data_IF_628970430777
#
_entry.id   IF_628970430777
#
_cell.length_a   1.000
_cell.length_b   1.000
_cell.length_c   1.000
_cell.angle_alpha   90.00
_cell.angle_beta   90.00
_cell.angle_gamma   90.00
#
_symmetry.space_group_name_H-M   'P 1'
#
loop_
_entity.id
_entity.type
_entity.pdbx_description
1 polymer ?
#
# COMPACT_ATOMS: atom_id res chain seq x y z
N UNK A 1 6.93 -83.55 -15.88
CA UNK A 1 6.91 -82.31 -16.65
C UNK A 1 7.46 -81.25 -15.67
N UNK A 2 8.35 -80.82 -15.75
CA UNK A 2 9.05 -79.79 -14.41
C UNK A 2 8.58 -77.98 -15.30
N UNK A 3 8.10 -77.43 -14.65
CA UNK A 3 7.86 -76.09 -15.12
C UNK A 3 9.26 -75.67 -14.30
N UNK A 4 9.74 -74.70 -15.38
CA UNK A 4 11.29 -74.17 -14.41
C UNK A 4 11.29 -73.00 -13.88
N UNK A 5 12.24 -72.07 -13.66
CA UNK A 5 12.25 -71.03 -12.79
C UNK A 5 12.54 -69.37 -12.31
N UNK A 6 11.54 -69.36 -14.19
CA UNK A 6 11.31 -67.76 -14.37
C UNK A 6 10.94 -67.49 -14.16
N UNK A 7 9.18 -67.67 -13.25
CA UNK A 7 8.29 -66.85 -12.63
C UNK A 7 8.64 -66.36 -11.50
N UNK A 8 10.00 -65.92 -10.72
CA UNK A 8 10.16 -65.37 -9.56
C UNK A 8 10.99 -64.28 -9.78
N UNK A 9 11.34 -63.70 -10.75
CA UNK A 9 12.52 -62.42 -10.75
C UNK A 9 11.59 -61.58 -11.29
N UNK A 10 10.05 -61.24 -12.01
CA UNK A 10 9.12 -59.91 -12.47
C UNK A 10 8.71 -59.52 -10.78
N UNK A 11 8.21 -60.03 -9.55
CA UNK A 11 7.45 -59.64 -8.64
C UNK A 11 8.36 -58.48 -7.95
N UNK A 12 9.60 -58.43 -8.54
CA UNK A 12 10.90 -57.57 -7.46
C UNK A 12 10.85 -55.82 -7.89
N UNK A 13 10.64 -55.85 -9.31
CA UNK A 13 10.52 -54.67 -10.00
C UNK A 13 9.86 -53.70 -10.18
N UNK A 14 8.30 -53.79 -9.80
CA UNK A 14 7.08 -53.36 -9.57
C UNK A 14 6.99 -52.78 -8.03
N UNK A 15 8.06 -53.23 -7.32
CA UNK A 15 7.59 -52.38 -5.47
C UNK A 15 9.11 -51.59 -5.58
N UNK A 16 9.94 -50.95 -6.27
CA UNK A 16 10.68 -49.93 -6.64
C UNK A 16 10.33 -48.98 -7.19
N UNK A 17 9.31 -49.05 -8.02
CA UNK A 17 8.84 -47.60 -8.66
C UNK A 17 7.68 -46.64 -8.50
N UNK A 18 7.23 -47.17 -7.19
CA UNK A 18 6.23 -46.66 -6.52
C UNK A 18 6.94 -45.74 -5.20
N UNK A 19 7.95 -46.11 -4.73
CA UNK A 19 8.85 -45.41 -3.21
C UNK A 19 9.07 -43.95 -4.00
N UNK A 20 8.85 -43.89 -5.69
CA UNK A 20 10.25 -42.45 -5.86
C UNK A 20 9.17 -41.51 -6.46
N UNK A 21 7.94 -41.50 -5.99
CA UNK A 21 7.42 -40.16 -6.27
C UNK A 21 6.17 -39.45 -5.17
N UNK A 22 6.87 -39.33 -3.38
CA UNK A 22 6.34 -38.39 -2.79
C UNK A 22 7.13 -38.04 -1.94
N UNK A 23 8.50 -37.55 -2.80
CA UNK A 23 9.34 -36.24 -2.02
C UNK A 23 9.62 -34.96 -2.91
N UNK A 24 8.03 -34.56 -2.98
CA UNK A 24 8.40 -33.22 -3.66
C UNK A 24 8.13 -32.23 -2.48
N UNK A 25 8.54 -32.10 -2.08
CA UNK A 25 9.37 -31.15 -0.75
C UNK A 25 9.40 -29.70 -2.22
N UNK A 26 8.17 -28.98 -1.97
CA UNK A 26 8.31 -27.63 -2.69
C UNK A 26 9.09 -26.94 -1.26
N UNK A 27 10.36 -26.68 -1.86
CA UNK A 27 11.31 -25.59 -1.73
C UNK A 27 10.78 -24.15 -1.28
N UNK A 28 9.97 -23.69 -0.67
CA UNK A 28 10.00 -23.07 -1.01
C UNK A 28 11.50 -22.02 -0.63
N UNK A 29 11.72 -20.60 -1.71
CA UNK A 29 12.64 -20.50 -1.15
C UNK A 29 13.05 -19.57 0.26
N UNK A 30 14.34 -19.89 1.06
CA UNK A 30 14.13 -20.02 2.01
C UNK A 30 14.69 -18.00 2.40
N UNK A 31 13.68 -17.42 2.95
CA UNK A 31 13.57 -15.74 2.60
C UNK A 31 14.46 -15.63 3.85
N UNK A 32 14.75 -14.67 3.86
CA UNK A 32 15.55 -14.09 5.34
C UNK A 32 14.27 -13.73 6.21
N UNK A 33 14.45 -14.33 7.70
CA UNK A 33 13.92 -14.52 8.34
C UNK A 33 14.18 -13.20 9.61
N UNK A 34 13.21 -12.39 9.97
CA UNK A 34 13.57 -11.50 11.29
C UNK A 34 12.44 -11.43 12.41
N UNK A 35 12.79 -11.46 13.71
CA UNK A 35 11.67 -10.96 14.77
C UNK A 35 10.95 -9.67 14.49
N UNK A 36 10.08 -9.36 14.61
CA UNK A 36 9.09 -8.17 14.46
C UNK A 36 8.45 -8.09 15.71
N UNK A 37 8.23 -7.14 16.26
CA UNK A 37 7.21 -6.83 17.84
C UNK A 37 7.14 -5.32 17.51
N UNK A 38 5.33 -5.54 17.90
CA UNK A 38 5.52 -4.05 17.88
C UNK A 38 3.80 -3.88 18.44
N UNK A 39 3.28 -2.73 17.99
CA UNK A 39 1.69 -2.54 17.80
C UNK A 39 1.21 -2.42 17.09
N UNK A 40 0.01 -2.85 16.66
CA UNK A 40 -0.83 -2.54 15.96
C UNK A 40 -1.30 -0.79 15.74
N UNK A 41 -1.64 -0.82 14.42
CA UNK A 41 -1.85 0.58 14.24
C UNK A 41 -3.16 0.77 13.68
N UNK A 42 -3.00 -0.36 12.38
CA UNK A 42 -4.36 -0.38 11.67
C UNK A 42 -4.49 -1.54 11.14
N UNK A 43 -5.15 -2.32 10.64
CA UNK A 43 -6.34 -3.47 10.16
C UNK A 43 -6.68 -3.09 8.70
N UNK A 44 -6.49 -3.91 7.54
CA UNK A 44 -6.97 -3.79 6.30
C UNK A 44 -6.67 -5.36 6.22
N UNK A 45 -8.13 -6.04 6.54
CA UNK A 45 -8.70 -7.41 6.00
C UNK A 45 -8.77 -7.54 4.34
N UNK A 46 -8.93 -6.46 3.46
CA UNK A 46 -9.50 -6.20 2.35
C UNK A 46 -8.24 -6.82 1.28
N UNK A 47 -7.39 -5.71 2.06
CA UNK A 47 -5.66 -5.82 1.26
C UNK A 47 -4.97 -6.86 1.91
N UNK A 48 -5.10 -7.49 3.20
CA UNK A 48 -4.51 -8.26 3.95
C UNK A 48 -3.28 -7.52 4.50
N UNK A 49 -3.44 -6.39 4.63
CA UNK A 49 -2.72 -5.51 5.44
C UNK A 49 -2.80 -5.42 7.46
N UNK A 50 -1.49 -5.80 7.98
CA UNK A 50 -1.59 -5.02 8.80
C UNK A 50 -0.51 -4.13 9.51
N UNK A 51 -1.00 -3.25 9.65
CA UNK A 51 0.19 -1.76 9.70
C UNK A 51 0.66 -1.66 11.02
N UNK A 52 1.64 -2.03 11.22
CA UNK A 52 2.24 -1.78 12.71
C UNK A 52 3.50 -0.83 13.32
N UNK A 53 3.33 -0.78 14.33
CA UNK A 53 4.29 0.40 15.11
C UNK A 53 5.29 -0.21 15.28
N UNK A 54 6.42 -0.94 15.31
CA UNK A 54 7.54 -1.68 15.21
C UNK A 54 8.22 -1.54 15.79
N UNK A 55 9.22 -2.02 16.76
CA UNK A 55 10.49 -1.53 17.22
C UNK A 55 11.30 -2.08 16.08
N UNK A 56 12.98 -1.41 16.46
CA UNK A 56 14.16 -1.92 15.66
C UNK A 56 13.94 -3.33 14.95
N UNK A 57 14.25 -3.62 13.81
CA UNK A 57 14.55 -4.65 12.94
C UNK A 57 16.03 -5.28 13.18
N UNK A 58 16.82 -5.98 14.29
CA UNK A 58 18.28 -5.98 13.92
C UNK A 58 18.56 -6.02 12.48
N UNK A 59 19.82 -5.64 12.36
CA UNK A 59 19.92 -5.76 10.46
C UNK A 59 19.38 -5.53 9.43
N UNK A 60 18.12 -5.07 9.75
CA UNK A 60 17.27 -4.99 8.62
C UNK A 60 16.60 -3.87 8.56
N UNK A 61 15.95 -2.83 9.69
CA UNK A 61 15.26 -1.66 9.39
C UNK A 61 15.29 -0.92 11.03
N UNK A 62 15.23 0.19 11.11
CA UNK A 62 15.02 1.24 12.55
C UNK A 62 13.27 0.93 12.64
N UNK A 63 13.14 1.23 14.53
CA UNK A 63 11.73 1.59 14.80
C UNK A 63 10.91 2.46 13.82
N UNK A 64 9.94 2.02 13.30
CA UNK A 64 9.15 2.44 12.89
C UNK A 64 7.64 2.30 12.24
N UNK A 65 6.43 2.63 12.01
CA UNK A 65 5.14 2.37 11.82
C UNK A 65 4.77 2.26 10.16
N UNK A 66 4.55 0.72 9.59
CA UNK A 66 4.58 0.60 8.19
C UNK A 66 3.79 -0.87 8.22
N UNK A 67 3.11 -0.75 6.73
CA UNK A 67 1.94 -2.06 6.68
C UNK A 67 2.85 -3.31 6.19
N UNK A 68 2.36 -4.19 6.53
CA UNK A 68 3.00 -5.90 6.49
C UNK A 68 2.26 -6.98 5.86
N UNK A 69 2.58 -7.28 4.93
CA UNK A 69 1.54 -8.12 4.52
C UNK A 69 1.68 -9.75 5.38
N UNK A 70 0.14 -10.06 5.44
CA UNK A 70 -0.03 -11.31 6.14
C UNK A 70 0.03 -12.70 5.24
N UNK A 71 0.60 -13.53 5.55
CA UNK A 71 0.87 -14.63 4.75
C UNK A 71 -0.61 -15.30 4.38
N UNK A 72 -0.63 -15.80 3.57
CA UNK A 72 -2.63 -16.99 2.74
C UNK A 72 -2.87 -17.60 4.39
N UNK A 73 -1.38 -18.49 5.25
CA UNK A 73 -1.62 -19.13 6.28
C UNK A 73 -2.11 -19.10 7.57
N UNK A 74 -1.92 -17.60 7.72
CA UNK A 74 -2.30 -16.16 8.79
C UNK A 74 -3.98 -15.50 8.41
N UNK A 75 -4.34 -15.97 7.56
CA UNK A 75 -5.67 -15.09 7.54
C UNK A 75 -6.61 -15.06 8.60
N UNK A 76 -6.58 -16.19 9.14
CA UNK A 76 -7.29 -15.63 10.65
C UNK A 76 -6.87 -14.73 12.04
N UNK A 77 -6.06 -14.34 11.31
CA UNK A 77 -5.42 -13.07 12.40
C UNK A 77 -6.16 -11.94 12.12
N UNK A 78 -7.00 -11.58 11.18
CA UNK A 78 -7.85 -10.65 11.12
C UNK A 78 -9.34 -10.72 11.23
N UNK A 79 -9.86 -11.86 11.55
CA UNK A 79 -10.54 -11.90 12.92
C UNK A 79 -10.72 -11.44 13.88
N UNK A 80 -9.18 -11.77 14.74
CA UNK A 80 -8.76 -11.43 15.90
C UNK A 80 -7.96 -10.31 16.30
N UNK A 81 -7.58 -9.50 15.44
CA UNK A 81 -6.62 -8.82 15.90
C UNK A 81 -7.10 -7.66 15.63
N UNK A 82 -6.86 -6.69 16.63
CA UNK A 82 -7.39 -4.80 16.46
C UNK A 82 -6.29 -3.63 16.79
N UNK A 83 -6.67 -2.37 16.16
CA UNK A 83 -5.61 -1.51 16.36
C UNK A 83 -5.39 -1.63 18.11
N UNK A 84 -4.57 -1.17 18.79
CA UNK A 84 -4.22 -1.48 19.95
C UNK A 84 -3.08 -2.46 20.47
N UNK A 85 -3.55 -4.11 19.52
CA UNK A 85 -2.92 -4.99 20.29
C UNK A 85 -1.35 -5.22 20.07
N UNK A 86 -0.85 -6.23 20.92
CA UNK A 86 0.75 -5.73 21.11
C UNK A 86 1.14 -7.14 19.86
N UNK A 87 1.96 -7.17 18.71
CA UNK A 87 2.05 -8.23 17.64
C UNK A 87 3.15 -8.43 17.91
N UNK A 88 3.76 -9.96 17.81
CA UNK A 88 5.28 -10.71 17.06
C UNK A 88 4.71 -11.37 16.50
N UNK A 89 5.76 -11.39 15.52
CA UNK A 89 5.72 -12.44 14.01
C UNK A 89 7.31 -12.39 13.87
N UNK A 90 6.87 -13.43 12.93
CA UNK A 90 8.14 -13.73 11.93
C UNK A 90 8.33 -12.82 10.32
N UNK A 91 9.26 -11.82 10.45
CA UNK A 91 8.94 -11.17 9.40
C UNK A 91 9.91 -11.79 7.96
N UNK A 92 9.60 -12.52 7.14
CA UNK A 92 10.57 -13.52 5.67
C UNK A 92 10.38 -12.42 4.93
N UNK A 93 11.56 -12.24 4.01
CA UNK A 93 11.92 -11.17 3.18
C UNK A 93 12.61 -12.50 1.92
N UNK A 94 11.38 -12.63 1.31
CA UNK A 94 11.80 -13.23 -0.36
C UNK A 94 11.82 -11.79 -1.44
N UNK A 95 11.33 -11.90 -2.15
CA UNK A 95 10.53 -10.74 -3.45
C UNK A 95 9.98 -9.93 -2.74
N UNK A 96 9.61 -10.11 -1.64
CA UNK A 96 8.63 -9.24 -0.64
C UNK A 96 8.64 -9.60 0.92
N UNK A 97 8.17 -8.50 1.55
CA UNK A 97 7.97 -8.68 2.46
C UNK A 97 6.19 -9.50 3.25
N UNK A 98 6.69 -10.47 3.88
CA UNK A 98 5.46 -11.28 4.59
C UNK A 98 5.59 -11.87 5.73
N UNK A 99 4.85 -11.55 6.73
CA UNK A 99 4.66 -11.88 8.24
C UNK A 99 3.76 -13.38 8.00
N UNK A 100 4.73 -13.95 9.03
CA UNK A 100 4.57 -15.47 9.24
C UNK A 100 4.64 -15.44 10.78
N UNK A 101 4.04 -16.72 11.59
CA UNK A 101 4.08 -16.86 12.49
C UNK A 101 3.79 -15.87 13.85
N UNK A 102 2.41 -15.33 13.66
CA UNK A 102 2.14 -14.32 14.56
C UNK A 102 0.98 -14.84 15.35
N UNK A 103 2.22 -13.86 16.54
CA UNK A 103 1.28 -13.96 17.74
C UNK A 103 0.76 -12.73 18.01
N UNK A 104 -0.26 -12.62 19.02
CA UNK A 104 -0.72 -11.02 19.52
C UNK A 104 -1.29 -11.13 21.14
N UNK A 105 -1.14 -9.94 21.60
CA UNK A 105 -1.87 -10.10 23.09
C UNK A 105 -2.98 -8.65 22.98
N UNK A 106 -3.72 -8.66 23.43
CA UNK A 106 -4.87 -7.30 23.46
C UNK A 106 -4.46 -6.34 24.30
N UNK A 107 -4.44 -5.56 23.45
CA UNK A 107 -3.61 -4.57 24.22
C UNK A 107 -5.25 -3.51 25.34
N UNK A 108 -4.48 -4.00 26.09
CA UNK A 108 -5.33 -3.04 27.46
C UNK A 108 -4.63 -1.80 28.10
N UNK A 109 -4.61 -0.69 27.11
CA UNK A 109 -4.50 0.74 27.51
C UNK A 109 -5.51 1.42 27.95
N UNK A 110 -5.90 1.79 28.83
CA UNK A 110 -7.17 2.82 29.78
C UNK A 110 -5.72 3.73 29.78
N UNK A 111 -4.63 4.20 29.20
CA UNK A 111 -4.28 5.34 29.84
C UNK A 111 -3.83 5.85 27.79
N UNK A 112 -4.87 6.66 27.55
CA UNK A 112 -4.82 7.54 26.03
C UNK A 112 -3.16 8.62 26.06
N UNK A 113 -2.56 7.70 25.60
CA UNK A 113 -1.24 7.99 25.17
C UNK A 113 -1.72 8.68 23.63
N UNK A 114 -2.08 9.73 23.13
CA UNK A 114 -2.61 10.18 22.33
C UNK A 114 -2.50 9.58 20.76
N UNK A 115 -1.81 8.43 20.38
CA UNK A 115 -2.03 7.53 19.29
C UNK A 115 -3.20 7.50 18.89
N UNK A 116 -4.03 8.19 18.27
CA UNK A 116 -5.11 8.43 17.88
C UNK A 116 -5.22 7.35 16.31
N UNK A 117 -6.19 6.37 17.18
CA UNK A 117 -6.60 5.15 16.03
C UNK A 117 -6.71 5.43 14.54
N UNK A 118 -5.90 5.06 13.39
CA UNK A 118 -5.76 5.93 12.32
C UNK A 118 -7.20 5.18 11.68
N UNK A 119 -8.00 5.41 11.81
CA UNK A 119 -9.11 4.91 11.05
C UNK A 119 -8.89 5.03 9.47
N UNK A 120 -9.41 4.12 8.59
CA UNK A 120 -8.89 3.98 7.58
C UNK A 120 -10.67 4.38 7.24
N UNK A 121 -11.25 5.32 6.27
CA UNK A 121 -11.94 5.77 6.25
C UNK A 121 -12.81 4.73 4.75
N UNK A 122 -14.09 4.29 5.46
CA UNK A 122 -15.13 3.55 4.31
C UNK A 122 -15.64 4.00 3.40
N UNK A 123 -15.81 3.23 2.66
CA UNK A 123 -16.71 3.88 1.24
C UNK A 123 -18.06 4.62 1.72
N UNK A 124 -18.70 5.19 1.25
CA UNK A 124 -19.48 6.38 1.37
C UNK A 124 -19.23 7.38 2.56
N UNK A 125 -17.62 7.38 3.05
CA UNK A 125 -17.86 8.20 4.31
C UNK A 125 -17.13 10.10 3.26
N UNK A 126 -17.74 11.11 3.21
CA UNK A 126 -17.38 12.44 2.79
C UNK A 126 -15.46 12.73 3.52
N UNK A 127 -15.27 13.45 2.44
CA UNK A 127 -13.99 13.86 2.39
C UNK A 127 -14.57 15.38 3.07
N UNK A 128 -13.45 15.45 3.68
CA UNK A 128 -13.31 17.23 4.35
C UNK A 128 -13.06 17.66 3.51
N UNK A 129 -13.05 19.26 3.20
CA UNK A 129 -12.35 20.23 2.32
C UNK A 129 -11.01 20.82 2.93
N UNK A 130 -9.82 19.86 2.62
CA UNK A 130 -8.64 19.99 2.99
C UNK A 130 -8.13 21.37 2.14
N UNK A 131 -6.95 22.02 2.27
CA UNK A 131 -6.54 22.89 1.80
C UNK A 131 -5.14 22.53 1.65
N UNK A 132 -4.66 23.07 0.68
CA UNK A 132 -2.89 22.86 -0.49
C UNK A 132 -2.85 23.64 -0.83
N UNK A 133 -1.58 24.20 -1.21
CA UNK A 133 -0.55 24.92 -2.73
C UNK A 133 -0.02 24.10 -3.37
N UNK A 134 -0.69 24.16 -4.79
CA UNK A 134 -0.47 23.11 -5.71
C UNK A 134 1.13 23.49 -6.48
N UNK A 135 1.60 22.54 -7.15
CA UNK A 135 3.09 23.24 -7.90
C UNK A 135 2.83 24.13 -8.75
N UNK A 136 1.96 25.17 -9.24
CA UNK A 136 2.01 26.01 -9.80
C UNK A 136 2.12 27.67 -8.64
N UNK A 137 1.67 27.28 -7.05
CA UNK A 137 1.78 28.23 -6.13
C UNK A 137 -0.04 28.36 -5.86
N UNK A 138 -0.70 28.09 -6.59
CA UNK A 138 -2.06 28.64 -6.72
C UNK A 138 -2.54 27.49 -5.09
N UNK A 139 -3.52 28.26 -4.32
CA UNK A 139 -4.87 27.55 -3.02
C UNK A 139 -5.19 26.90 -4.09
N UNK A 140 -5.67 25.36 -3.44
CA UNK A 140 -6.02 24.51 -3.57
C UNK A 140 -7.34 23.85 -2.46
N UNK A 141 -8.11 23.56 -2.68
CA UNK A 141 -9.14 22.79 -2.16
C UNK A 141 -9.94 21.55 -2.51
N UNK A 142 -9.96 20.54 -2.00
CA UNK A 142 -10.52 19.13 -2.35
C UNK A 142 -12.06 19.47 -2.84
N UNK A 143 -13.21 20.06 -2.47
CA UNK A 143 -14.20 20.55 -2.80
C UNK A 143 -14.34 20.47 -4.30
N UNK A 144 -13.12 21.79 -4.96
CA UNK A 144 -13.32 21.86 -6.25
C UNK A 144 -13.23 20.71 -7.37
N UNK A 145 -12.67 19.27 -6.69
CA UNK A 145 -12.64 18.66 -7.29
C UNK A 145 -13.90 17.91 -7.43
N UNK A 146 -14.92 18.17 -6.90
CA UNK A 146 -16.49 17.61 -7.12
C UNK A 146 -16.86 17.79 -8.56
N UNK A 147 -18.20 16.97 -8.53
CA UNK A 147 -18.52 17.06 -10.36
C UNK A 147 -17.71 16.08 -11.16
N UNK A 148 -16.27 15.86 -10.68
CA UNK A 148 -15.52 14.06 -11.21
C UNK A 148 -15.65 13.50 -10.36
N UNK A 149 -14.58 12.62 -11.02
CA UNK A 149 -13.75 11.60 -9.88
C UNK A 149 -12.78 12.07 -9.64
N UNK A 150 -12.26 11.48 -8.14
CA UNK A 150 -10.76 12.31 -8.06
C UNK A 150 -9.91 11.05 -7.72
N UNK A 151 -8.76 10.67 -8.15
CA UNK A 151 -7.74 9.78 -6.99
C UNK A 151 -6.57 10.63 -6.58
N UNK A 152 -6.71 10.38 -5.68
CA UNK A 152 -5.53 10.95 -4.69
C UNK A 152 -4.55 10.20 -4.10
N UNK A 153 -3.17 10.77 -3.72
CA UNK A 153 -1.99 9.70 -3.58
C UNK A 153 -1.52 10.87 -2.80
N UNK A 154 -0.41 9.72 -1.48
CA UNK A 154 0.76 10.12 -0.59
C UNK A 154 1.77 9.96 -1.23
N UNK A 155 2.96 11.32 -1.22
CA UNK A 155 4.37 10.58 -1.45
C UNK A 155 5.36 11.76 -0.44
N UNK A 156 6.70 11.74 -1.20
CA UNK A 156 7.33 12.69 -1.03
C UNK A 156 8.50 13.13 -1.79
N UNK A 157 9.02 13.95 -2.41
CA UNK A 157 9.57 14.16 -3.37
C UNK A 157 11.52 13.71 -3.55
N UNK A 158 11.91 13.48 -2.46
CA UNK A 158 13.19 13.26 -1.70
C UNK A 158 12.90 11.48 -1.47
N UNK A 159 11.89 10.79 -1.44
CA UNK A 159 11.91 9.60 -0.92
C UNK A 159 12.89 8.37 -1.65
N UNK A 160 14.06 7.42 -1.02
CA UNK A 160 15.13 7.19 -1.46
C UNK A 160 14.92 5.75 -1.95
N UNK A 161 13.53 5.27 -1.90
CA UNK A 161 12.61 3.85 -2.07
C UNK A 161 11.68 3.98 -3.37
N UNK A 162 12.94 3.36 -4.45
CA UNK A 162 12.09 3.17 -5.89
C UNK A 162 10.93 2.41 -5.82
N UNK A 163 10.26 1.49 -5.05
CA UNK A 163 9.31 0.88 -4.97
C UNK A 163 8.51 1.41 -4.42
N UNK A 164 8.38 2.44 -3.75
CA UNK A 164 7.04 3.29 -2.68
C UNK A 164 6.90 4.58 -3.82
N UNK A 165 7.53 5.78 -3.32
CA UNK A 165 6.86 7.11 -3.72
C UNK A 165 7.30 6.87 -5.59
N UNK A 166 8.03 6.64 -6.13
CA UNK A 166 8.45 6.55 -7.31
C UNK A 166 7.59 5.40 -8.22
N UNK A 167 7.78 4.20 -7.53
CA UNK A 167 6.46 3.60 -7.76
C UNK A 167 5.15 4.27 -8.02
N UNK A 168 4.56 4.69 -7.05
CA UNK A 168 3.19 5.37 -6.83
C UNK A 168 3.26 6.55 -8.16
N UNK A 169 4.10 6.86 -8.22
CA UNK A 169 4.10 8.13 -9.30
C UNK A 169 4.14 7.53 -10.64
N UNK A 170 4.73 6.55 -10.71
CA UNK A 170 4.95 5.69 -12.17
C UNK A 170 3.18 4.77 -12.48
N UNK A 171 2.80 4.75 -11.20
CA UNK A 171 1.56 3.85 -11.18
C UNK A 171 0.42 4.94 -11.73
N UNK A 172 0.67 6.22 -10.94
CA UNK A 172 -0.24 7.67 -11.42
C UNK A 172 -0.21 7.74 -13.39
N UNK A 173 1.45 7.74 -13.02
CA UNK A 173 1.27 8.18 -15.46
C UNK A 173 0.82 6.85 -15.97
N UNK A 174 0.79 5.80 -15.47
CA UNK A 174 0.28 4.75 -16.16
C UNK A 174 -1.37 4.84 -16.48
N UNK A 175 -1.79 5.39 -14.82
CA UNK A 175 -3.47 5.14 -15.29
C UNK A 175 -3.78 5.89 -15.85
N UNK A 176 -3.29 7.38 -15.59
CA UNK A 176 -3.37 8.92 -16.53
C UNK A 176 -3.22 8.21 -18.42
N UNK A 177 -2.26 7.45 -18.39
CA UNK A 177 -2.03 6.97 -19.63
C UNK A 177 -3.56 5.99 -20.60
N UNK A 178 -3.71 5.35 -19.77
CA UNK A 178 -4.98 4.37 -19.59
C UNK A 178 -6.55 4.99 -19.73
N UNK A 179 -6.58 6.20 -19.15
CA UNK A 179 -7.62 6.95 -19.31
C UNK A 179 -7.40 7.86 -20.58
N UNK A 180 -6.15 7.75 -21.11
CA UNK A 180 -6.31 9.03 -22.74
C UNK A 180 -7.22 7.78 -23.67
N UNK A 181 -6.91 7.02 -23.21
CA UNK A 181 -7.47 5.48 -24.24
C UNK A 181 -9.06 5.81 -24.31
N UNK A 182 -9.51 6.36 -23.40
CA UNK A 182 -10.79 7.39 -23.76
C UNK A 182 -11.42 8.01 -23.36
N UNK A 183 -11.47 9.12 -24.33
CA UNK A 183 -11.75 10.54 -24.45
C UNK A 183 -12.85 11.25 -23.39
N UNK A 184 -14.26 10.15 -23.02
CA UNK A 184 -14.57 10.66 -21.56
C UNK A 184 -14.10 11.07 -20.27
N UNK A 185 -13.74 9.75 -20.86
CA UNK A 185 -12.91 9.86 -18.91
C UNK A 185 -11.49 10.46 -19.08
N UNK A 186 -10.61 10.63 -19.92
CA UNK A 186 -9.93 11.22 -19.67
C UNK A 186 -10.34 12.97 -19.79
N UNK A 187 -10.89 13.74 -20.26
CA UNK A 187 -11.67 14.81 -20.51
C UNK A 187 -12.31 15.45 -18.96
N UNK A 188 -12.34 14.10 -18.07
CA UNK A 188 -13.03 14.11 -16.52
C UNK A 188 -12.05 13.78 -15.91
N UNK A 189 -10.60 13.37 -16.03
CA UNK A 189 -9.52 12.74 -15.37
C UNK A 189 -9.07 13.50 -14.06
N UNK A 190 -9.06 13.70 -13.39
CA UNK A 190 -8.50 14.40 -11.66
C UNK A 190 -7.46 13.63 -10.82
N UNK A 191 -6.39 13.54 -11.19
CA UNK A 191 -5.19 13.17 -9.94
C UNK A 191 -4.64 13.84 -9.15
N UNK A 192 -4.53 13.81 -7.81
CA UNK A 192 -4.17 14.21 -7.20
C UNK A 192 -2.73 13.60 -6.35
N UNK A 193 -1.53 14.26 -6.70
CA UNK A 193 -0.34 13.64 -5.62
C UNK A 193 -0.13 14.67 -4.32
N UNK A 194 -0.16 14.35 -3.40
CA UNK A 194 -0.32 15.64 -2.08
C UNK A 194 0.86 15.09 -1.61
N UNK A 195 2.48 16.12 -1.22
CA UNK A 195 3.48 15.45 -0.25
C UNK A 195 3.21 15.56 1.05
N UNK A 196 3.90 14.81 1.41
CA UNK A 196 4.01 14.91 2.78
C UNK A 196 5.27 15.02 3.99
N UNK A 197 6.31 15.84 2.73
CA UNK A 197 7.24 17.01 2.96
C UNK A 197 7.02 18.18 2.98
N UNK A 198 6.01 19.14 4.08
CA UNK A 198 5.68 20.26 3.03
C UNK A 198 6.79 21.01 3.38
N UNK A 199 8.01 21.11 4.31
CA UNK A 199 9.40 21.67 4.62
C UNK A 199 10.05 21.68 3.12
N UNK A 200 10.19 20.68 2.87
CA UNK A 200 11.28 20.72 1.69
C UNK A 200 10.50 20.98 -0.11
N UNK A 201 9.15 19.97 0.34
CA UNK A 201 8.70 20.02 -1.30
C UNK A 201 7.45 21.35 -1.92
N UNK A 202 8.18 22.39 -1.63
CA UNK A 202 7.94 23.90 -2.04
C UNK A 202 7.34 23.33 -3.67
N UNK A 203 6.22 24.16 -4.01
CA UNK A 203 5.70 24.41 -5.33
C UNK A 203 6.50 23.96 -6.40
N UNK A 204 8.39 25.04 -6.39
CA UNK A 204 8.94 24.87 -7.24
C UNK A 204 9.61 23.28 -7.53
N UNK A 205 9.62 22.60 -6.20
CA UNK A 205 9.96 21.01 -6.19
C UNK A 205 9.42 20.28 -6.83
N UNK A 206 7.92 20.10 -6.18
CA UNK A 206 6.83 19.54 -6.84
C UNK A 206 6.29 20.07 -8.32
N UNK A 207 6.77 20.86 -8.64
CA UNK A 207 6.83 21.29 -10.34
C UNK A 207 7.27 20.75 -11.16
N UNK A 208 8.67 20.45 -10.54
CA UNK A 208 10.10 19.63 -11.20
C UNK A 208 9.74 17.74 -10.89
N UNK A 209 9.29 17.47 -9.90
CA UNK A 209 9.09 16.29 -9.49
C UNK A 209 7.43 15.94 -10.38
N UNK A 210 6.45 16.41 -10.61
CA UNK A 210 5.38 16.61 -11.56
C UNK A 210 5.73 16.57 -12.73
N UNK A 211 6.55 17.50 -13.88
CA UNK A 211 7.41 17.13 -15.00
C UNK A 211 8.02 16.38 -15.07
N UNK A 212 8.75 15.70 -14.38
CA UNK A 212 9.39 14.13 -14.39
C UNK A 212 8.49 13.18 -14.67
N UNK A 213 7.54 13.14 -14.39
CA UNK A 213 6.17 12.35 -14.11
C UNK A 213 4.83 12.68 -15.51
N UNK A 214 4.68 13.97 -15.39
CA UNK A 214 3.42 14.53 -16.51
C UNK A 214 3.98 14.17 -17.81
N UNK A 215 5.38 14.86 -18.03
CA UNK A 215 5.99 14.96 -19.03
C UNK A 215 5.31 15.22 -20.62
N UNK A 216 5.14 15.18 -21.75
CA UNK A 216 4.14 15.39 -22.92
C UNK A 216 3.02 14.82 -22.27
N UNK A 217 2.49 14.15 -21.33
CA UNK A 217 1.15 13.42 -21.20
C UNK A 217 0.17 14.82 -20.71
N UNK A 218 0.74 15.49 -19.70
CA UNK A 218 0.08 16.47 -19.53
C UNK A 218 0.90 17.34 -18.74
N UNK A 219 1.34 18.47 -19.68
CA UNK A 219 2.60 19.37 -19.57
C UNK A 219 2.31 20.52 -18.89
N UNK A 220 1.14 21.04 -18.74
CA UNK A 220 0.05 21.87 -17.93
C UNK A 220 -0.21 21.51 -16.87
N UNK A 221 -0.35 20.19 -16.27
CA UNK A 221 -1.20 19.57 -14.96
C UNK A 221 -2.31 20.14 -15.32
N UNK A 222 -3.05 20.25 -15.96
CA UNK A 222 -4.83 20.20 -15.78
C UNK A 222 -5.31 18.66 -15.59
N UNK A 223 -4.81 17.55 -15.63
CA UNK A 223 -5.44 16.44 -14.84
C UNK A 223 -4.56 15.85 -13.82
N UNK A 224 -3.34 16.29 -13.45
CA UNK A 224 -2.84 15.37 -12.63
C UNK A 224 -1.84 16.61 -11.89
N UNK A 225 -2.32 17.05 -10.69
CA UNK A 225 -2.09 18.40 -9.79
C UNK A 225 -0.93 17.26 -8.78
N UNK A 226 -0.01 18.26 -8.53
CA UNK A 226 1.06 17.94 -7.22
C UNK A 226 0.52 19.01 -6.12
N UNK A 227 0.57 18.91 -4.52
CA UNK A 227 0.39 20.03 -4.22
C UNK A 227 0.95 19.38 -2.75
N UNK A 228 1.12 20.40 -1.80
CA UNK A 228 1.92 20.59 -0.38
C UNK A 228 0.50 21.57 0.56
N UNK A 229 0.90 21.66 1.88
CA UNK A 229 0.23 22.22 2.61
C UNK A 229 1.20 22.97 3.85
N UNK A 230 0.31 23.62 5.48
CA UNK A 230 1.21 23.29 5.97
C UNK A 230 1.37 22.11 6.60
N UNK A 231 2.17 21.86 7.39
CA UNK A 231 2.70 20.66 8.53
C UNK A 231 1.56 20.10 9.00
N UNK A 232 0.19 21.23 9.65
CA UNK A 232 -0.46 20.48 10.05
C UNK A 232 -1.81 20.49 9.21
N UNK A 233 -2.33 20.86 8.41
CA UNK A 233 -2.99 20.45 6.88
C UNK A 233 -2.73 18.97 6.12
N UNK A 234 -1.18 18.95 6.02
CA UNK A 234 -1.11 17.90 5.55
C UNK A 234 -1.26 16.68 6.70
N UNK A 235 -0.80 16.73 8.01
CA UNK A 235 -1.05 15.65 8.89
C UNK A 235 -2.68 15.43 9.30
N UNK A 236 -3.30 16.65 9.13
CA UNK A 236 -4.58 16.55 9.57
C UNK A 236 -5.67 15.76 7.92
N UNK A 237 -5.50 15.79 7.06
CA UNK A 237 -5.60 15.27 6.00
C UNK A 237 -4.91 13.84 5.96
N UNK A 238 -3.27 13.17 6.31
CA UNK A 238 -2.72 11.70 6.16
C UNK A 238 -4.28 11.15 7.21
N UNK A 239 -4.09 11.69 8.35
CA UNK A 239 -4.90 11.10 9.37
C UNK A 239 -6.35 11.10 8.85
N UNK A 240 -6.96 11.69 7.98
CA UNK A 240 -8.40 11.11 7.98
C UNK A 240 -8.37 10.12 6.83
N UNK A 241 -7.49 9.98 5.97
CA UNK A 241 -7.05 8.90 4.89
C UNK A 241 -6.83 7.95 5.63
N UNK A 242 -6.19 7.33 6.68
CA UNK A 242 -5.96 6.44 7.90
C UNK A 242 -4.57 6.71 7.04
N UNK A 243 -3.71 7.25 7.05
CA UNK A 243 -2.51 7.28 6.97
C UNK A 243 -1.59 8.03 8.03
N UNK A 244 -0.50 7.06 8.82
CA UNK A 244 0.62 7.50 9.43
C UNK A 244 1.89 7.96 8.73
N UNK A 245 2.58 8.88 9.35
CA UNK A 245 4.28 9.34 9.13
C UNK A 245 4.82 9.82 10.31
N UNK A 246 5.93 9.32 10.02
CA UNK A 246 6.75 9.95 10.92
C UNK A 246 8.19 10.34 10.16
N UNK A 247 8.57 11.77 10.85
CA UNK A 247 10.24 12.11 10.10
C UNK A 247 11.25 12.09 11.32
N UNK A 248 11.86 11.16 10.78
CA UNK A 248 12.82 11.03 11.80
C UNK A 248 14.35 11.54 10.83
N UNK A 249 15.40 12.19 11.36
CA UNK A 249 16.60 12.17 10.89
C UNK A 249 16.67 12.33 9.02
N UNK A 250 15.34 13.21 8.79
CA UNK A 250 15.09 13.57 7.48
C UNK A 250 14.97 12.48 6.28
N UNK A 251 14.66 11.14 7.08
CA UNK A 251 13.87 10.18 6.48
C UNK A 251 12.26 10.45 6.82
N UNK A 252 11.30 10.09 5.61
CA UNK A 252 9.94 10.06 6.46
C UNK A 252 9.47 8.59 6.05
N UNK A 253 8.91 7.93 6.76
CA UNK A 253 8.28 6.56 7.30
C UNK A 253 7.28 7.03 7.09
N UNK A 254 6.05 6.35 5.97
CA UNK A 254 4.85 6.14 6.17
C UNK A 254 3.79 5.19 5.51
N UNK A 255 2.68 4.62 5.78
CA UNK A 255 2.12 3.73 4.93
C UNK A 255 1.74 4.24 3.81
N UNK A 256 1.30 3.68 2.50
CA UNK A 256 0.91 3.99 1.29
C UNK A 256 -0.63 4.11 1.13
N UNK A 257 -1.33 5.23 1.08
CA UNK A 257 -2.47 5.23 0.45
C UNK A 257 -2.98 5.94 -0.73
N UNK A 258 -3.46 5.12 -1.38
CA UNK A 258 -4.02 6.00 -2.83
C UNK A 258 -6.02 6.05 -2.62
N UNK A 259 -6.39 6.74 -2.46
CA UNK A 259 -8.02 7.16 -2.33
C UNK A 259 -8.11 7.20 -3.66
N UNK A 260 -9.93 6.68 -4.24
CA UNK A 260 -10.85 7.05 -5.25
C UNK A 260 -11.90 7.54 -4.71
N UNK A 261 -12.02 9.27 -4.90
CA UNK A 261 -13.07 9.83 -4.64
C UNK A 261 -14.04 9.87 -5.45
N UNK A 262 -14.93 9.63 -4.86
CA UNK A 262 -16.70 9.95 -6.48
C UNK A 262 -16.77 11.55 -6.50
N UNK A 263 -17.47 11.62 -7.67
CA UNK A 263 -17.79 12.47 -7.96
C UNK A 263 -18.73 13.70 -6.85
N UNK A 264 -19.37 12.80 -6.43
CA UNK A 264 -20.12 13.77 -4.89
C UNK A 264 -19.23 13.63 -3.75
N UNK A 265 -17.85 13.77 -3.62
CA UNK A 265 -17.15 14.14 -2.87
C UNK A 265 -16.82 13.14 -1.33
N UNK A 266 -17.12 11.47 -2.14
CA UNK A 266 -17.20 10.59 -1.19
C UNK A 266 -16.14 8.99 -1.36
N UNK A 267 -15.20 8.66 -0.69
CA UNK A 267 -14.75 7.68 -0.46
C UNK A 267 -15.46 6.49 -1.70
N UNK A 268 -14.73 6.15 -2.62
CA UNK A 268 -15.69 5.08 -3.24
C UNK A 268 -14.96 3.88 -2.92
N UNK A 269 -13.39 4.32 -3.03
CA UNK A 269 -12.54 2.98 -2.57
C UNK A 269 -11.05 3.66 -1.99
N UNK A 270 -10.57 2.74 -1.54
CA UNK A 270 -9.05 3.26 -0.65
C UNK A 270 -8.43 2.01 -0.89
N UNK A 271 -7.26 2.11 -1.46
CA UNK A 271 -5.96 1.28 -1.96
C UNK A 271 -4.77 1.46 -0.87
N UNK A 272 -4.53 0.17 0.07
CA UNK A 272 -3.22 0.03 0.71
C UNK A 272 -2.28 -0.67 -0.02
N UNK A 273 -1.01 0.21 1.04
CA UNK A 273 0.32 -0.54 0.18
C UNK A 273 0.21 -0.09 -1.94
N UNK A 274 0.80 -0.95 -2.71
CA UNK A 274 1.71 -0.56 -3.71
C UNK A 274 1.41 -1.47 -4.27
N UNK A 275 1.03 -2.78 -4.02
CA UNK A 275 -0.14 -4.17 -5.06
C UNK A 275 -0.79 -3.49 -5.73
N UNK A 276 -1.46 -2.78 -5.75
CA UNK A 276 -2.71 -2.80 -6.70
C UNK A 276 -1.86 -2.83 -8.05
N UNK A 277 -2.90 -2.54 -9.05
CA UNK A 277 -2.83 -2.17 -10.77
C UNK A 277 -3.22 -1.27 -11.27
N UNK A 278 -2.48 -0.12 -11.91
CA UNK A 278 -2.63 0.47 -12.71
C UNK A 278 -4.24 0.15 -13.54
N UNK A 279 -3.95 -0.91 -13.95
CA UNK A 279 -5.26 -1.29 -14.42
C UNK A 279 -6.72 -1.67 -14.03
N UNK A 280 -6.66 -2.10 -12.59
CA UNK A 280 -7.45 -2.45 -11.73
C UNK A 280 -8.27 -0.33 -11.47
N UNK A 281 -7.52 0.26 -11.15
CA UNK A 281 -7.38 1.59 -10.47
C UNK A 281 -8.12 2.39 -11.75
N UNK A 282 -7.77 2.18 -12.64
CA UNK A 282 -8.39 2.85 -14.08
C UNK A 282 -9.44 2.90 -14.52
N UNK A 283 -10.20 1.08 -14.25
CA UNK A 283 -11.61 0.78 -14.85
C UNK A 283 -11.80 0.96 -13.54
N UNK A 284 -11.86 1.20 -12.24
CA UNK A 284 -11.64 1.58 -10.63
C UNK A 284 -12.86 2.94 -10.72
N UNK A 285 -11.72 3.80 -11.38
CA UNK A 285 -12.21 5.29 -11.70
C UNK A 285 -13.08 5.34 -12.95
N UNK A 286 -13.09 4.32 -13.59
CA UNK A 286 -13.70 4.89 -14.78
C UNK A 286 -15.59 4.98 -14.71
N UNK A 287 -15.56 3.66 -13.59
CA UNK A 287 -16.72 3.53 -13.35
C UNK A 287 -17.06 4.17 -12.41
N UNK A 288 -16.59 5.26 -11.37
CA UNK A 288 -16.95 6.14 -10.64
C UNK A 288 -17.42 7.62 -10.83
N UNK A 289 -17.18 7.74 -12.53
CA UNK A 289 -17.60 8.86 -13.32
C UNK A 289 -18.50 8.70 -14.39
N UNK A 290 -19.36 7.53 -14.21
CA UNK A 290 -20.32 6.95 -15.33
C UNK A 290 -21.72 7.16 -14.25
#
# INVERSE_FOLDING_TARGET
MAMGPYFRRWQWLTALCVAALLTGCDKQPAGKRYELEGRVAAVDSASRLITIAHQEVPGLMPAMTMPFQVGRNAEWVFGNIAPGDHIRATLVMTDHAELQDISFTKGSDPTGDGTSQLRIPDAGDAVPDFRFVNQSGKTIQLHQFQGRPLLLTFVYTRCPLPDYCPHLSNNFREILQKLQASPAAYENAQLLTISIDPEFDTPVVLQNYGQHFTGKLDPQFQHWQFATGSPEEVRKTANFFGMSYNSKDGQITHNLRTVLVGADGRIVKVYSGNRWTPTDVARDYAAAGG
#
